data_IF_017556289416
#
_entry.id   IF_017556289416
#
_cell.length_a   1.000
_cell.length_b   1.000
_cell.length_c   1.000
_cell.angle_alpha   90.00
_cell.angle_beta   90.00
_cell.angle_gamma   90.00
#
_symmetry.space_group_name_H-M   'P 1'
#
loop_
_entity.id
_entity.type
_entity.pdbx_description
1 polymer ?
#
# COMPACT_ATOMS: atom_id res chain seq x y z
N UNK A 1 -15.00 12.28 -1.15
CA UNK A 1 -14.24 11.63 -1.19
C UNK A 1 -15.72 9.99 -1.13
N UNK A 2 -15.40 9.29 -2.50
CA UNK A 2 -16.82 7.90 -1.57
C UNK A 2 -16.11 7.25 -0.92
N UNK A 3 -16.89 6.52 -0.28
CA UNK A 3 -16.59 5.23 0.49
C UNK A 3 -15.61 4.20 -0.20
N UNK A 4 -15.49 3.91 -1.44
CA UNK A 4 -14.78 3.28 -1.94
C UNK A 4 -13.23 3.46 -2.23
N UNK A 5 -13.16 5.05 -2.57
CA UNK A 5 -11.74 5.19 -2.57
C UNK A 5 -11.22 5.45 -1.01
N UNK A 6 -12.07 5.59 0.13
CA UNK A 6 -10.99 5.27 1.26
C UNK A 6 -10.64 3.77 1.50
N UNK A 7 -11.88 3.11 1.33
CA UNK A 7 -11.10 1.73 1.16
C UNK A 7 -10.35 1.15 0.71
N UNK A 8 -10.13 2.07 -0.60
CA UNK A 8 -8.79 1.63 -1.43
C UNK A 8 -7.61 2.20 -0.69
N UNK A 9 -7.62 3.22 -0.46
CA UNK A 9 -6.82 4.07 0.43
C UNK A 9 -5.79 3.34 1.59
N UNK A 10 -7.23 2.44 2.79
CA UNK A 10 -6.51 1.75 3.55
C UNK A 10 -6.13 0.76 3.12
N UNK A 11 -6.82 0.21 2.41
CA UNK A 11 -6.33 -1.40 1.64
C UNK A 11 -4.76 -1.37 1.45
N UNK A 12 -4.25 -0.22 0.59
CA UNK A 12 -2.83 0.26 0.29
C UNK A 12 -2.23 0.84 1.54
N UNK A 13 -2.81 1.13 2.54
CA UNK A 13 -1.75 1.40 3.58
C UNK A 13 -1.83 0.16 4.77
N UNK A 14 -2.60 -1.24 4.23
CA UNK A 14 -2.36 -2.24 4.81
C UNK A 14 -1.24 -3.19 3.69
N UNK A 15 -1.28 -2.85 2.73
CA UNK A 15 0.04 -3.30 1.73
C UNK A 15 1.39 -3.23 2.30
N UNK A 16 1.47 -1.35 2.88
CA UNK A 16 2.77 -1.43 3.67
C UNK A 16 2.50 -2.20 4.73
N UNK A 17 1.63 -2.38 5.54
CA UNK A 17 1.86 -3.12 6.86
C UNK A 17 2.40 -4.72 6.33
N UNK A 18 1.85 -5.45 5.27
CA UNK A 18 2.30 -6.71 5.08
C UNK A 18 4.10 -6.90 4.06
N UNK A 19 4.43 -5.74 3.71
CA UNK A 19 5.40 -5.45 3.66
C UNK A 19 6.43 -5.16 4.76
N UNK A 20 6.16 -4.27 5.23
CA UNK A 20 6.76 -3.98 6.37
C UNK A 20 6.89 -5.50 7.06
N UNK A 21 5.83 -5.85 7.48
CA UNK A 21 5.98 -7.45 8.03
C UNK A 21 6.74 -8.72 7.24
N UNK A 22 7.08 -8.57 6.29
CA UNK A 22 7.51 -9.85 5.58
C UNK A 22 9.47 -8.74 5.80
N UNK A 23 9.76 -7.83 5.55
CA UNK A 23 10.93 -7.03 5.66
C UNK A 23 11.26 -7.54 7.47
N UNK A 24 10.58 -7.47 8.05
CA UNK A 24 10.64 -7.58 9.78
C UNK A 24 10.95 -8.99 9.69
N UNK A 25 10.34 -9.90 9.01
CA UNK A 25 10.04 -11.74 9.58
C UNK A 25 11.52 -12.01 8.88
N UNK A 26 12.45 -11.33 7.97
CA UNK A 26 13.52 -11.06 7.13
C UNK A 26 14.65 -10.68 7.80
N UNK A 27 14.59 -10.43 9.09
CA UNK A 27 15.41 -9.77 9.98
C UNK A 27 15.46 -10.62 11.51
N UNK A 28 14.46 -11.67 11.58
CA UNK A 28 14.07 -12.01 12.57
C UNK A 28 14.37 -13.90 12.30
N UNK A 29 14.12 -14.39 13.73
CA UNK A 29 14.37 -15.94 13.25
C UNK A 29 13.37 -16.45 14.47
N UNK A 30 13.33 -17.84 14.11
CA UNK A 30 12.63 -18.68 15.37
C UNK A 30 10.80 -17.98 15.53
N UNK A 31 10.73 -17.95 16.80
CA UNK A 31 8.73 -17.62 17.32
C UNK A 31 8.66 -16.40 16.73
N UNK A 32 9.94 -15.35 16.66
CA UNK A 32 9.60 -13.60 16.23
C UNK A 32 9.03 -13.73 14.71
N UNK A 33 9.84 -14.43 14.09
CA UNK A 33 9.71 -14.42 12.90
C UNK A 33 8.41 -14.68 12.29
N UNK A 34 8.17 -15.66 12.91
CA UNK A 34 6.54 -16.95 12.58
C UNK A 34 5.51 -15.57 13.34
N UNK A 35 5.92 -14.60 14.41
CA UNK A 35 4.78 -13.62 14.46
C UNK A 35 5.03 -12.33 13.75
N UNK A 36 5.91 -12.02 13.02
CA UNK A 36 5.71 -11.56 11.73
C UNK A 36 5.62 -11.99 10.32
N UNK A 37 5.43 -13.47 10.46
CA UNK A 37 4.47 -14.28 8.93
C UNK A 37 3.04 -13.91 8.95
N UNK A 38 2.74 -14.21 10.20
CA UNK A 38 1.15 -14.04 10.83
C UNK A 38 0.69 -12.47 10.51
N UNK A 39 1.68 -11.50 11.33
CA UNK A 39 1.11 -10.39 10.84
C UNK A 39 0.94 -9.99 9.36
N UNK A 40 1.70 -10.78 8.31
CA UNK A 40 1.98 -10.76 6.99
C UNK A 40 0.65 -11.17 6.38
N UNK A 41 0.39 -12.05 7.13
CA UNK A 41 -1.28 -12.73 6.44
C UNK A 41 -2.26 -12.24 6.75
N UNK A 42 -2.19 -11.84 7.67
CA UNK A 42 -3.76 -11.16 8.47
C UNK A 42 -3.67 -9.93 7.60
N UNK A 43 -2.54 -8.80 7.52
CA UNK A 43 -2.35 -7.94 6.55
C UNK A 43 -2.46 -7.53 5.25
N UNK A 44 -1.90 -8.71 4.76
CA UNK A 44 -2.04 -9.31 3.32
C UNK A 44 -3.95 -9.63 2.88
N UNK A 45 -4.21 -10.19 3.84
CA UNK A 45 -6.16 -10.81 3.53
C UNK A 45 -6.65 -9.57 3.90
N UNK A 46 -6.60 -8.27 4.75
CA UNK A 46 -7.42 -7.38 4.92
C UNK A 46 -6.95 -6.52 4.03
N UNK A 47 -6.10 -6.63 3.42
CA UNK A 47 -5.46 -5.19 2.06
C UNK A 47 -6.30 -6.04 1.08
N UNK A 48 -6.26 -6.95 0.60
CA UNK A 48 -6.89 -8.01 -0.49
C UNK A 48 -8.13 -7.93 -0.54
N UNK A 49 -9.00 -8.01 0.67
CA UNK A 49 -10.68 -7.76 1.21
C UNK A 49 -10.64 -6.06 0.89
N UNK A 50 -10.42 -5.26 1.11
CA UNK A 50 -10.69 -4.05 0.91
C UNK A 50 -10.26 -3.73 -0.40
N UNK A 51 -9.42 -3.69 -1.46
CA UNK A 51 -9.32 -3.90 -2.61
C UNK A 51 -10.54 -4.30 -3.33
N UNK A 52 -11.06 -5.37 -2.71
CA UNK A 52 -11.87 -6.03 -3.51
C UNK A 52 -13.26 -4.95 -3.07
N UNK A 53 -13.26 -4.63 -2.37
CA UNK A 53 -14.91 -4.14 -1.66
C UNK A 53 -14.68 -2.86 -2.61
N UNK A 54 -13.28 -2.11 -2.90
CA UNK A 54 -13.33 -0.94 -3.60
C UNK A 54 -13.85 -1.02 -4.81
N UNK A 55 -13.50 -2.06 -5.68
CA UNK A 55 -14.13 -2.53 -6.84
C UNK A 55 -15.77 -2.59 -7.13
N UNK A 56 -16.15 -2.83 -6.12
CA UNK A 56 -17.87 -2.97 -6.28
C UNK A 56 -18.53 -2.12 -5.48
N UNK A 57 -20.18 -2.37 -6.14
CA UNK A 57 -21.14 -1.78 -5.64
C UNK A 57 -21.53 -0.57 -6.87
N UNK A 58 -22.24 0.63 -6.02
CA UNK A 58 -22.65 1.28 -7.19
C UNK A 58 -21.13 2.25 -7.70
N UNK A 59 -20.62 2.63 -7.14
CA UNK A 59 -19.33 3.75 -7.12
C UNK A 59 -17.73 2.81 -7.40
N UNK A 60 -18.02 2.06 -8.14
CA UNK A 60 -16.55 0.86 -8.20
C UNK A 60 -15.62 1.72 -8.81
N UNK A 61 -14.97 1.51 -8.11
CA UNK A 61 -13.40 1.85 -9.02
C UNK A 61 -13.08 0.62 -9.95
N UNK A 62 -12.78 1.08 -11.46
CA UNK A 62 -12.18 0.35 -12.35
C UNK A 62 -11.18 -0.46 -11.81
N UNK A 63 -11.02 -1.83 -12.17
CA UNK A 63 -9.78 -2.94 -11.72
C UNK A 63 -8.99 -2.07 -12.09
N UNK A 64 -8.14 -1.52 -13.44
CA UNK A 64 -6.87 -0.54 -13.65
C UNK A 64 -6.71 -0.07 -12.64
N UNK A 65 -7.71 0.90 -12.21
CA UNK A 65 -7.31 2.57 -11.31
C UNK A 65 -7.20 1.87 -10.36
N UNK A 66 -8.65 0.89 -9.52
CA UNK A 66 -8.03 0.30 -8.12
C UNK A 66 -6.62 -0.10 -7.78
N UNK A 67 -6.22 -0.80 -8.91
CA UNK A 67 -5.47 -2.11 -8.80
C UNK A 67 -3.85 -0.93 -8.65
N UNK A 68 -3.73 -0.55 -9.22
CA UNK A 68 -2.41 0.83 -10.03
C UNK A 68 -2.57 1.98 -8.71
N UNK A 69 -3.91 2.51 -8.41
CA UNK A 69 -3.91 3.43 -6.80
C UNK A 69 -3.23 2.53 -5.85
N UNK A 70 -4.08 1.28 -5.30
CA UNK A 70 -3.71 0.10 -4.39
C UNK A 70 -2.23 0.53 -4.63
N UNK A 71 -1.17 -0.41 -5.02
CA UNK A 71 0.14 -0.30 -5.69
C UNK A 71 0.84 0.63 -5.03
N UNK A 72 0.41 1.39 -5.59
CA UNK A 72 1.03 3.15 -5.18
C UNK A 72 1.13 3.80 -4.02
N UNK A 73 0.06 2.91 -3.18
CA UNK A 73 0.14 3.52 -1.89
C UNK A 73 1.02 2.92 -1.53
N UNK A 74 0.74 1.71 -1.81
CA UNK A 74 1.43 0.27 -0.78
C UNK A 74 2.78 0.80 -1.03
N UNK A 75 3.23 1.05 -2.29
CA UNK A 75 4.73 1.65 -2.41
C UNK A 75 5.42 2.68 -2.20
N UNK A 76 4.61 3.64 -2.01
CA UNK A 76 5.06 4.82 -1.40
C UNK A 76 5.10 4.72 0.28
N UNK A 77 4.37 3.90 0.73
CA UNK A 77 3.75 3.95 2.39
C UNK A 77 5.71 2.91 2.62
N UNK A 78 5.56 1.94 1.97
CA UNK A 78 7.02 0.71 1.97
C UNK A 78 8.20 2.09 2.01
N UNK A 79 8.28 2.60 1.11
CA UNK A 79 9.74 3.53 1.10
C UNK A 79 9.68 4.23 1.87
N UNK A 80 8.54 4.67 2.70
CA UNK A 80 9.02 5.81 3.97
C UNK A 80 9.04 5.10 5.09
N UNK A 81 8.50 3.34 4.96
CA UNK A 81 8.51 2.71 6.26
C UNK A 81 10.12 2.06 5.99
N UNK A 82 10.67 2.05 4.82
CA UNK A 82 11.75 1.57 4.52
C UNK A 82 13.16 2.55 4.91
N UNK A 83 12.77 3.70 4.66
CA UNK A 83 13.93 4.99 5.52
C UNK A 83 13.69 4.76 6.95
N UNK A 84 12.57 5.14 7.48
CA UNK A 84 12.35 5.09 8.90
C UNK A 84 12.59 3.74 9.77
N UNK A 85 12.55 2.60 9.50
CA UNK A 85 12.23 0.96 9.97
C UNK A 85 13.93 0.83 9.40
N UNK A 86 13.77 0.45 8.59
CA UNK A 86 14.90 -0.12 7.85
C UNK A 86 16.15 0.55 7.29
N UNK A 87 16.07 1.92 7.88
CA UNK A 87 17.58 3.01 7.89
C UNK A 87 17.96 2.70 6.19
N UNK A 88 16.76 2.65 5.37
CA UNK A 88 17.35 2.71 3.84
C UNK A 88 17.71 4.83 3.64
N UNK A 89 18.12 4.26 2.78
CA UNK A 89 19.09 5.80 2.33
C UNK A 89 18.30 6.50 1.26
N UNK A 90 18.09 8.26 1.89
CA UNK A 90 17.30 9.33 1.51
C UNK A 90 17.88 9.40 0.34
N UNK A 91 18.07 9.17 -0.75
CA UNK A 91 18.59 9.97 -2.12
C UNK A 91 17.34 11.09 -2.82
N UNK A 92 18.28 11.61 -3.51
CA UNK A 92 17.09 12.85 -4.55
C UNK A 92 16.49 12.07 -5.59
N UNK A 93 16.90 10.85 -6.45
CA UNK A 93 16.32 10.26 -7.33
C UNK A 93 15.27 9.26 -6.47
N UNK A 94 15.27 8.81 -5.47
CA UNK A 94 14.18 8.09 -4.75
C UNK A 94 13.32 8.89 -4.30
N UNK A 95 13.25 10.45 -3.93
CA UNK A 95 12.76 11.32 -3.22
C UNK A 95 11.73 11.96 -4.99
N UNK A 96 12.51 12.21 -5.88
CA UNK A 96 12.17 12.90 -7.42
C UNK A 96 10.95 11.33 -7.80
N UNK A 97 11.27 10.43 -7.75
CA UNK A 97 10.58 9.29 -8.44
C UNK A 97 9.59 8.99 -7.61
N UNK A 98 9.51 9.00 -5.93
CA UNK A 98 8.22 8.99 -5.68
C UNK A 98 7.40 9.98 -5.01
N UNK A 99 7.81 11.11 -5.19
CA UNK A 99 6.82 12.36 -5.74
C UNK A 99 6.32 12.17 -7.05
N UNK A 100 6.41 11.72 -7.74
CA UNK A 100 6.08 11.73 -8.85
C UNK A 100 4.57 10.36 -9.61
N UNK A 101 5.12 9.46 -8.35
CA UNK A 101 4.00 8.08 -8.38
C UNK A 101 2.69 9.20 -7.13
N UNK A 102 3.55 10.02 -6.24
CA UNK A 102 1.97 10.57 -5.55
C UNK A 102 1.56 11.02 -6.38
N UNK A 103 2.20 12.42 -7.28
CA UNK A 103 1.24 12.70 -8.48
C UNK A 103 0.01 12.23 -9.58
N UNK A 104 1.30 11.01 -9.62
CA UNK A 104 0.33 10.65 -10.41
C UNK A 104 -1.19 9.43 -9.78
N UNK A 105 -0.72 9.34 -8.83
CA UNK A 105 -2.35 8.79 -7.88
C UNK A 105 -3.00 9.53 -7.55
N UNK A 106 -2.81 11.17 -7.31
CA UNK A 106 -3.56 12.04 -7.20
C UNK A 106 -4.63 12.27 -9.06
N UNK A 107 -3.96 12.59 -9.77
CA UNK A 107 -4.66 12.60 -11.11
C UNK A 107 -5.62 11.38 -11.51
N UNK A 108 -4.99 10.17 -11.09
CA UNK A 108 -5.93 9.11 -11.24
C UNK A 108 -7.20 9.18 -10.61
N UNK A 109 -7.10 9.53 -9.47
CA UNK A 109 -8.39 9.77 -8.16
C UNK A 109 -9.07 11.12 -8.72
N UNK A 110 -8.51 12.23 -9.47
CA UNK A 110 -9.59 13.35 -10.13
C UNK A 110 -10.33 12.76 -11.26
N UNK A 111 -9.25 12.18 -12.34
CA UNK A 111 -9.92 11.57 -13.40
C UNK A 111 -11.04 10.64 -13.36
N UNK A 112 -10.48 9.72 -12.51
CA UNK A 112 -11.55 8.86 -12.11
C UNK A 112 -13.05 9.59 -11.27
N UNK A 113 -12.86 10.43 -10.56
CA UNK A 113 -13.98 11.27 -10.18
C UNK A 113 -15.51 11.71 -11.17
N UNK A 114 -14.55 12.25 -12.27
CA UNK A 114 -15.51 12.60 -13.14
C UNK A 114 -16.10 11.43 -13.94
#
# INVERSE_FOLDING_TARGET
MSINWILLIIGGLFETGFAVSLGKAQHTSGKEQWWWLAAFAISVSLSMYLLFKAMGGDKAIPVGTAYAVWGAIGAIGTVIAGIILFKEPVTFWRMFFLSTLVISVIGLQIVSSK
#
